data_IF_880982933015
#
_entry.id   IF_880982933015
#
_cell.length_a   1.000
_cell.length_b   1.000
_cell.length_c   1.000
_cell.angle_alpha   90.00
_cell.angle_beta   90.00
_cell.angle_gamma   90.00
#
_symmetry.space_group_name_H-M   'P 1'
#
loop_
_entity.id
_entity.type
_entity.pdbx_description
1 polymer ?
#
# COMPACT_ATOMS: atom_id res chain seq x y z
N UNK A 1 -74.46 54.98 -47.99
CA UNK A 1 -74.11 56.06 -47.26
C UNK A 1 -72.42 56.21 -47.15
N UNK A 2 -71.87 57.20 -46.95
CA UNK A 2 -70.64 57.41 -46.46
C UNK A 2 -69.75 56.54 -45.66
N UNK A 3 -68.93 56.53 -45.23
CA UNK A 3 -68.18 56.56 -44.28
C UNK A 3 -66.55 56.28 -45.09
N UNK A 4 -65.60 57.18 -44.82
CA UNK A 4 -64.08 57.06 -44.93
C UNK A 4 -63.48 56.77 -43.79
N UNK A 5 -62.25 55.72 -43.73
CA UNK A 5 -60.76 56.02 -43.23
C UNK A 5 -59.80 55.54 -43.86
N UNK A 6 -59.04 56.41 -43.66
CA UNK A 6 -57.49 55.39 -44.39
C UNK A 6 -56.19 56.18 -44.22
N UNK A 7 -55.19 55.53 -44.20
CA UNK A 7 -53.49 56.17 -43.78
C UNK A 7 -53.32 55.98 -42.85
N UNK A 8 -51.62 56.11 -42.22
CA UNK A 8 -50.63 55.20 -42.94
C UNK A 8 -49.43 54.76 -41.76
N UNK A 9 -48.59 53.78 -42.15
CA UNK A 9 -47.60 54.24 -43.11
C UNK A 9 -46.01 53.87 -43.24
N UNK A 10 -44.98 53.31 -43.73
CA UNK A 10 -44.76 52.12 -44.71
C UNK A 10 -43.41 52.07 -44.67
N UNK A 11 -43.17 50.19 -44.98
CA UNK A 11 -41.79 49.99 -45.36
C UNK A 11 -40.76 49.23 -44.03
N UNK A 12 -39.73 48.94 -44.87
CA UNK A 12 -38.64 47.76 -45.58
C UNK A 12 -37.95 47.06 -44.93
N UNK A 13 -37.43 45.86 -45.50
CA UNK A 13 -36.25 45.23 -45.84
C UNK A 13 -35.33 45.18 -44.61
N UNK A 14 -34.75 44.27 -44.57
CA UNK A 14 -33.05 43.70 -43.57
C UNK A 14 -32.92 42.67 -43.14
N UNK A 15 -31.85 42.08 -43.37
CA UNK A 15 -31.35 41.14 -42.29
C UNK A 15 -30.93 41.78 -41.20
N UNK A 16 -30.80 40.44 -39.96
CA UNK A 16 -30.17 40.24 -39.13
C UNK A 16 -30.35 39.10 -38.38
N UNK A 17 -29.27 38.41 -37.44
CA UNK A 17 -29.05 37.11 -36.36
C UNK A 17 -30.29 37.13 -35.54
N UNK A 18 -30.77 35.52 -36.21
CA UNK A 18 -31.34 34.72 -35.00
C UNK A 18 -30.40 34.56 -33.83
N UNK A 19 -30.63 35.42 -32.83
CA UNK A 19 -29.75 35.01 -31.68
C UNK A 19 -30.08 33.75 -31.12
N UNK A 20 -29.05 32.89 -30.68
CA UNK A 20 -28.82 31.73 -30.23
C UNK A 20 -30.05 31.98 -28.27
N UNK A 21 -31.05 31.24 -28.61
CA UNK A 21 -31.61 31.23 -27.31
C UNK A 21 -30.83 30.91 -26.53
N UNK A 22 -30.24 31.49 -25.40
CA UNK A 22 -29.67 31.54 -24.36
C UNK A 22 -30.11 30.37 -23.25
N UNK A 23 -29.44 29.00 -23.04
CA UNK A 23 -30.09 28.21 -22.19
C UNK A 23 -30.04 28.73 -20.47
N UNK A 24 -30.85 29.46 -20.24
CA UNK A 24 -31.42 29.76 -18.92
C UNK A 24 -31.42 28.89 -17.90
N UNK A 25 -30.07 28.54 -17.08
CA UNK A 25 -29.96 27.57 -15.73
C UNK A 25 -30.69 27.56 -14.91
N UNK A 26 -31.58 27.57 -14.34
CA UNK A 26 -32.21 27.51 -12.94
C UNK A 26 -31.59 27.93 -12.12
N UNK A 27 -32.42 29.15 -11.23
CA UNK A 27 -31.70 29.89 -10.47
C UNK A 27 -31.62 29.23 -8.98
N UNK A 28 -30.32 29.13 -8.51
CA UNK A 28 -29.60 28.19 -7.82
C UNK A 28 -29.97 28.37 -6.39
N UNK A 29 -30.55 27.81 -6.19
CA UNK A 29 -31.32 27.81 -4.81
C UNK A 29 -30.53 27.62 -3.28
N UNK A 30 -30.68 28.69 -2.36
CA UNK A 30 -29.83 29.30 -1.73
C UNK A 30 -30.09 28.20 -0.32
N UNK A 31 -29.29 27.19 -0.64
CA UNK A 31 -29.06 26.21 0.33
C UNK A 31 -28.44 27.01 1.54
N UNK A 32 -29.38 26.92 2.74
CA UNK A 32 -28.91 27.12 4.34
C UNK A 32 -27.80 26.91 4.81
N UNK A 33 -26.77 27.25 4.13
CA UNK A 33 -25.38 26.01 4.90
C UNK A 33 -24.86 27.52 5.95
N UNK A 34 -24.62 27.20 7.46
CA UNK A 34 -23.47 28.33 7.99
C UNK A 34 -22.32 28.49 7.62
N UNK A 35 -22.48 29.81 6.98
CA UNK A 35 -20.81 30.53 6.80
C UNK A 35 -19.94 31.15 8.07
N UNK A 36 -20.14 29.89 8.37
CA UNK A 36 -18.67 30.48 9.53
C UNK A 36 -17.39 30.02 8.89
N UNK A 37 -16.75 30.98 9.00
CA UNK A 37 -15.68 31.04 7.98
C UNK A 37 -14.51 30.27 9.42
N UNK A 38 -15.30 29.06 9.02
CA UNK A 38 -13.84 28.12 9.87
C UNK A 38 -12.21 27.85 9.37
N UNK A 39 -11.65 28.77 10.27
CA UNK A 39 -9.84 28.99 10.29
C UNK A 39 -9.67 27.83 11.19
N UNK A 40 -9.90 26.44 10.72
CA UNK A 40 -8.78 25.69 11.47
C UNK A 40 -7.64 24.98 10.51
N UNK A 41 -6.50 25.86 10.95
CA UNK A 41 -5.56 25.19 10.68
C UNK A 41 -5.01 23.41 10.12
N UNK A 42 -3.96 22.97 9.47
CA UNK A 42 -3.94 21.58 9.49
C UNK A 42 -3.45 21.02 10.76
N UNK A 43 -2.57 22.16 11.81
CA UNK A 43 -2.67 21.82 12.63
C UNK A 43 -3.86 21.23 13.69
N UNK A 44 -5.32 22.06 13.77
CA UNK A 44 -6.32 22.06 14.35
C UNK A 44 -6.87 20.99 14.34
N UNK A 45 -6.88 20.85 12.67
CA UNK A 45 -7.25 19.14 12.66
C UNK A 45 -6.94 18.12 13.32
N UNK A 46 -5.40 18.46 13.04
CA UNK A 46 -4.38 16.84 14.36
C UNK A 46 -4.29 17.28 15.40
N UNK A 47 -4.29 18.56 16.66
CA UNK A 47 -4.44 18.62 17.57
C UNK A 47 -5.45 17.89 18.43
N UNK A 48 -6.72 18.16 17.99
CA UNK A 48 -7.35 17.26 18.60
C UNK A 48 -7.85 15.74 18.66
N UNK A 49 -7.00 15.47 18.11
CA UNK A 49 -6.48 13.28 17.88
C UNK A 49 -5.66 13.47 19.26
N UNK A 50 -5.69 13.94 19.95
CA UNK A 50 -4.32 13.93 20.56
C UNK A 50 -4.47 12.55 21.67
N UNK A 51 -5.59 11.48 21.07
CA UNK A 51 -5.35 10.52 22.00
C UNK A 51 -3.57 9.62 22.15
N UNK A 52 -3.11 10.54 23.47
CA UNK A 52 -1.47 10.08 23.39
C UNK A 52 -1.54 9.18 24.60
N UNK A 53 -2.67 8.09 24.39
CA UNK A 53 -2.11 6.46 25.11
C UNK A 53 -0.95 6.74 25.41
N UNK A 54 -0.80 6.41 27.24
CA UNK A 54 0.60 5.79 27.85
C UNK A 54 1.37 4.31 26.10
N UNK A 55 2.14 5.14 25.90
CA UNK A 55 3.44 3.85 25.13
C UNK A 55 3.55 3.05 25.83
N UNK A 56 2.93 1.54 25.68
CA UNK A 56 3.46 -0.05 26.08
C UNK A 56 4.75 0.21 25.84
N UNK A 57 5.68 -0.46 26.95
CA UNK A 57 6.97 -1.35 26.49
C UNK A 57 7.02 -2.56 25.92
N UNK A 58 8.08 -2.69 25.36
CA UNK A 58 8.29 -4.26 24.41
C UNK A 58 8.97 -5.24 25.49
N UNK A 59 8.58 -5.89 25.73
CA UNK A 59 9.12 -7.47 26.11
C UNK A 59 10.15 -7.96 25.76
N UNK A 60 11.62 -7.44 26.46
CA UNK A 60 12.92 -7.89 25.65
C UNK A 60 12.63 -9.58 25.64
N UNK A 61 12.39 -10.49 26.61
CA UNK A 61 12.67 -12.03 26.83
C UNK A 61 11.62 -12.42 25.45
N UNK A 62 10.31 -11.82 25.17
CA UNK A 62 9.47 -12.03 24.28
C UNK A 62 9.89 -11.59 22.70
N UNK A 63 10.67 -10.57 22.92
CA UNK A 63 11.27 -9.81 21.45
C UNK A 63 12.82 -10.54 20.87
N UNK A 64 13.21 -11.54 22.06
CA UNK A 64 14.69 -12.32 21.93
C UNK A 64 14.04 -13.59 21.23
N UNK A 65 13.20 -14.22 21.94
CA UNK A 65 12.48 -15.44 21.61
C UNK A 65 11.93 -15.81 20.11
N UNK A 66 11.14 -14.55 19.74
CA UNK A 66 10.63 -13.90 18.07
C UNK A 66 11.90 -14.40 17.23
N UNK A 67 13.02 -13.56 17.95
CA UNK A 67 14.24 -13.24 16.98
C UNK A 67 15.40 -14.52 17.14
N UNK A 68 15.00 -15.72 17.68
CA UNK A 68 15.63 -16.66 17.66
C UNK A 68 16.45 -17.15 16.72
N UNK A 69 17.24 -17.17 16.42
CA UNK A 69 18.07 -17.82 14.90
C UNK A 69 17.47 -19.03 14.67
N UNK A 70 16.99 -20.05 13.61
CA UNK A 70 16.78 -21.22 13.34
C UNK A 70 17.00 -21.30 11.90
N UNK A 71 17.25 -22.36 11.51
CA UNK A 71 16.99 -22.80 9.93
C UNK A 71 16.37 -24.21 9.58
N UNK A 72 15.00 -23.51 8.74
CA UNK A 72 14.16 -24.92 8.02
C UNK A 72 15.55 -25.05 6.47
N UNK A 73 15.88 -26.72 6.80
CA UNK A 73 16.50 -26.99 5.73
C UNK A 73 15.75 -27.15 4.13
N UNK A 74 15.44 -25.85 3.55
CA UNK A 74 14.74 -25.65 2.44
C UNK A 74 15.54 -25.68 1.61
N UNK A 75 15.80 -26.56 0.12
CA UNK A 75 16.79 -26.72 -0.73
C UNK A 75 15.93 -25.99 -2.22
N UNK A 76 14.69 -25.88 -2.62
CA UNK A 76 14.05 -25.52 -3.56
C UNK A 76 13.11 -24.53 -3.80
N UNK A 77 13.02 -24.58 -4.64
CA UNK A 77 11.74 -22.70 -5.28
C UNK A 77 10.34 -23.51 -4.83
N UNK A 78 10.23 -24.68 -5.08
CA UNK A 78 9.05 -25.30 -4.38
C UNK A 78 8.39 -25.30 -2.98
N UNK A 79 9.87 -26.03 -1.86
CA UNK A 79 9.81 -26.09 -0.85
C UNK A 79 9.56 -23.87 -0.23
N UNK A 80 10.14 -23.60 -0.96
CA UNK A 80 10.17 -22.02 -0.06
C UNK A 80 8.54 -21.51 -0.30
N UNK A 81 8.31 -21.74 -1.84
CA UNK A 81 6.72 -21.26 -2.12
C UNK A 81 5.89 -21.84 -1.18
N UNK A 82 5.83 -23.01 -1.40
CA UNK A 82 5.07 -23.63 -0.53
C UNK A 82 4.74 -23.64 0.83
N UNK A 83 6.28 -23.07 1.91
CA UNK A 83 5.77 -22.70 3.29
C UNK A 83 5.34 -20.99 3.36
N UNK A 84 5.98 -20.13 2.05
CA UNK A 84 5.51 -18.91 1.96
C UNK A 84 4.13 -19.28 2.23
N UNK A 85 3.38 -19.75 1.26
CA UNK A 85 1.90 -19.59 0.80
C UNK A 85 1.01 -20.58 2.28
N UNK A 86 1.56 -21.22 3.27
CA UNK A 86 1.34 -21.56 4.32
C UNK A 86 1.47 -20.20 5.46
N UNK A 87 2.18 -19.58 5.09
CA UNK A 87 2.05 -18.41 5.97
C UNK A 87 0.75 -17.73 5.61
N UNK A 88 1.21 -17.41 4.55
CA UNK A 88 -0.29 -16.24 3.57
C UNK A 88 -1.62 -17.10 3.99
N UNK A 89 -2.18 -18.71 4.10
CA UNK A 89 -2.95 -19.02 4.69
C UNK A 89 -3.25 -18.61 5.99
N UNK A 90 -2.38 -18.60 6.90
CA UNK A 90 -2.38 -18.17 8.35
C UNK A 90 -3.08 -16.47 8.34
N UNK A 91 -1.93 -15.87 7.75
CA UNK A 91 -2.36 -14.36 7.44
C UNK A 91 -4.24 -13.95 7.06
N UNK A 92 -4.36 -15.40 6.23
CA UNK A 92 -5.54 -14.74 4.89
C UNK A 92 -6.68 -15.37 6.12
N UNK A 93 -6.91 -16.33 6.87
CA UNK A 93 -7.77 -16.90 8.01
C UNK A 93 -7.59 -15.83 8.77
N UNK A 94 -6.51 -15.11 9.28
CA UNK A 94 -6.53 -14.11 10.74
C UNK A 94 -7.48 -12.58 10.00
N UNK A 95 -7.20 -12.25 8.43
CA UNK A 95 -8.21 -11.12 8.06
C UNK A 95 -9.73 -11.85 7.73
N UNK A 96 -9.86 -12.97 7.49
CA UNK A 96 -11.56 -13.42 7.06
C UNK A 96 -12.41 -13.15 9.17
N UNK A 97 -11.24 -13.11 9.97
CA UNK A 97 -11.85 -13.24 11.30
C UNK A 97 -11.86 -11.09 12.10
N UNK A 98 -10.97 -10.46 10.66
CA UNK A 98 -11.38 -8.88 10.87
C UNK A 98 -9.61 -8.55 11.37
N UNK A 99 -8.85 -9.85 11.21
CA UNK A 99 -7.67 -8.91 11.73
C UNK A 99 -7.03 -8.90 13.27
N UNK A 100 -6.08 -8.48 13.44
CA UNK A 100 -5.62 -8.38 14.95
C UNK A 100 -6.54 -6.95 15.35
N UNK A 101 -6.39 -5.98 14.09
CA UNK A 101 -7.09 -5.04 14.47
C UNK A 101 -9.00 -4.72 14.66
N UNK A 102 -9.47 -5.79 14.51
CA UNK A 102 -10.54 -6.25 15.10
C UNK A 102 -10.78 -7.08 16.55
N UNK A 103 -9.84 -7.56 17.10
CA UNK A 103 -9.67 -7.75 18.40
C UNK A 103 -9.00 -6.43 19.33
N UNK A 104 -8.66 -6.03 18.55
CA UNK A 104 -8.21 -4.27 19.58
C UNK A 104 -9.32 -3.07 19.29
N UNK A 105 -10.23 -3.22 18.54
CA UNK A 105 -11.61 -2.78 18.58
C UNK A 105 -12.63 -2.99 19.45
N UNK A 106 -12.48 -4.58 19.65
CA UNK A 106 -13.95 -5.02 20.55
C UNK A 106 -13.66 -4.90 22.10
N UNK A 107 -13.14 -4.75 22.29
CA UNK A 107 -13.10 -3.83 23.87
C UNK A 107 -12.83 -2.37 24.20
N UNK A 108 -13.71 -1.88 25.00
CA UNK A 108 -13.01 -0.32 25.58
C UNK A 108 -11.70 -0.16 25.69
N UNK A 109 -11.39 -0.92 26.78
CA UNK A 109 -9.83 -0.78 27.50
C UNK A 109 -8.61 -1.19 26.01
N UNK A 110 -8.80 -1.68 25.23
CA UNK A 110 -7.85 -2.11 23.46
C UNK A 110 -7.87 -0.90 22.96
N UNK A 111 -8.97 -0.64 22.78
CA UNK A 111 -9.47 0.48 21.17
C UNK A 111 -8.95 1.41 21.18
N UNK A 112 -8.01 2.51 22.60
CA UNK A 112 -7.30 3.52 22.33
C UNK A 112 -5.69 3.02 21.68
N UNK A 113 -6.03 2.08 21.58
CA UNK A 113 -4.66 1.16 21.22
C UNK A 113 -5.12 0.64 19.43
N UNK A 114 -6.02 0.50 18.98
CA UNK A 114 -6.35 0.94 18.00
C UNK A 114 -5.39 0.55 16.72
N UNK A 115 -4.64 1.73 16.38
CA UNK A 115 -3.37 1.83 15.62
C UNK A 115 -2.27 1.04 15.58
N UNK A 116 -1.95 0.37 16.87
CA UNK A 116 -0.96 -0.69 16.99
C UNK A 116 -1.57 -2.53 16.26
N UNK A 117 -2.80 -2.19 16.63
CA UNK A 117 -3.50 -3.57 15.32
C UNK A 117 -3.72 -3.15 14.26
N UNK A 118 -3.84 -2.27 14.05
CA UNK A 118 -4.22 -1.76 12.42
C UNK A 118 -2.06 -2.15 11.92
N UNK A 119 -1.09 -1.31 12.22
CA UNK A 119 0.02 -1.49 12.11
C UNK A 119 0.39 -2.65 12.35
N UNK A 120 0.16 -3.76 12.54
CA UNK A 120 0.49 -4.92 13.01
C UNK A 120 -0.25 -6.32 12.05
N UNK A 121 -1.46 -5.79 11.33
CA UNK A 121 -2.23 -6.12 10.44
C UNK A 121 -1.41 -5.69 8.98
N UNK A 122 -1.23 -4.61 8.44
CA UNK A 122 -0.28 -3.86 7.83
C UNK A 122 0.89 -4.44 7.70
N UNK A 123 1.81 -4.69 8.39
CA UNK A 123 3.08 -4.75 8.79
C UNK A 123 3.37 -6.35 8.55
N UNK A 124 2.24 -7.06 9.13
CA UNK A 124 2.40 -8.76 8.75
C UNK A 124 2.12 -8.81 7.31
N UNK A 125 1.02 -8.38 6.52
CA UNK A 125 1.02 -8.45 5.18
C UNK A 125 1.86 -8.48 4.32
N UNK A 126 2.79 -7.44 4.73
CA UNK A 126 3.62 -6.53 3.94
C UNK A 126 5.17 -7.79 4.08
N UNK A 127 5.05 -8.67 5.47
CA UNK A 127 6.16 -9.52 5.78
C UNK A 127 5.58 -10.95 4.86
N UNK A 128 4.77 -11.21 4.57
CA UNK A 128 4.23 -12.80 4.03
C UNK A 128 4.31 -12.37 2.85
N UNK A 129 4.13 -11.08 1.93
CA UNK A 129 4.31 -10.93 0.54
C UNK A 129 5.83 -10.59 0.04
N UNK A 130 6.54 -9.82 1.13
CA UNK A 130 7.79 -9.76 1.15
C UNK A 130 8.62 -11.74 0.59
N UNK A 131 7.98 -12.02 1.28
CA UNK A 131 9.01 -13.55 1.43
C UNK A 131 7.62 -14.67 0.51
N UNK A 132 6.77 -14.47 0.40
CA UNK A 132 6.79 -14.97 -0.94
C UNK A 132 7.69 -14.15 -2.61
N UNK A 133 7.81 -12.82 -2.65
CA UNK A 133 8.23 -12.62 -3.25
C UNK A 133 9.97 -13.32 -3.39
N UNK A 134 10.49 -13.12 -2.66
CA UNK A 134 11.97 -13.37 -2.35
C UNK A 134 11.98 -14.93 -2.78
N UNK A 135 11.06 -15.58 -2.29
CA UNK A 135 10.53 -16.92 -2.84
C UNK A 135 10.79 -17.36 -4.39
N UNK A 136 9.55 -16.62 -4.91
CA UNK A 136 9.80 -16.64 -6.43
C UNK A 136 11.40 -15.89 -7.04
N UNK A 137 12.18 -14.97 -6.45
CA UNK A 137 12.72 -14.08 -7.01
C UNK A 137 14.61 -14.18 -6.07
N UNK A 138 14.51 -15.49 -5.94
CA UNK A 138 16.03 -15.88 -4.83
C UNK A 138 17.19 -15.49 -5.78
N UNK A 139 16.45 -16.08 -7.34
CA UNK A 139 18.17 -16.48 -8.19
C UNK A 139 18.20 -15.29 -9.43
N UNK A 140 17.68 -14.26 -8.94
CA UNK A 140 17.08 -13.31 -10.36
C UNK A 140 15.76 -12.39 -9.89
N UNK A 141 15.55 -11.46 -10.63
CA UNK A 141 14.21 -11.33 -11.09
C UNK A 141 13.70 -11.76 -11.77
N UNK A 142 12.01 -12.09 -11.35
CA UNK A 142 11.40 -12.86 -12.53
C UNK A 142 10.61 -11.85 -13.17
N UNK A 143 11.39 -11.75 -14.20
CA UNK A 143 10.76 -10.33 -15.33
C UNK A 143 9.28 -11.09 -16.23
N UNK A 144 8.13 -10.12 -15.86
CA UNK A 144 7.29 -10.62 -16.70
C UNK A 144 7.25 -9.80 -18.24
N UNK A 145 6.25 -9.94 -19.28
CA UNK A 145 5.99 -9.72 -20.81
C UNK A 145 6.20 -7.52 -20.49
N UNK A 146 6.21 -6.82 -19.88
CA UNK A 146 6.76 -5.64 -20.07
C UNK A 146 7.81 -5.72 -19.49
N UNK A 147 8.48 -6.05 -18.41
CA UNK A 147 9.90 -5.88 -17.58
C UNK A 147 10.63 -6.32 -18.42
N UNK A 148 10.44 -8.22 -19.54
CA UNK A 148 11.56 -8.62 -20.31
C UNK A 148 11.40 -7.36 -21.46
N UNK A 149 10.31 -6.68 -22.29
CA UNK A 149 10.46 -5.84 -22.90
C UNK A 149 11.42 -4.74 -22.52
N UNK A 150 11.28 -3.89 -21.49
CA UNK A 150 11.85 -2.40 -21.03
C UNK A 150 13.84 -3.14 -21.12
N UNK A 151 13.76 -4.48 -20.14
CA UNK A 151 15.19 -4.40 -20.09
C UNK A 151 15.99 -4.94 -21.68
N UNK A 152 15.35 -5.28 -22.08
CA UNK A 152 16.12 -6.07 -23.86
C UNK A 152 15.91 -5.02 -24.06
N UNK A 153 14.95 -3.66 -24.75
CA UNK A 153 15.13 -2.45 -24.92
C UNK A 153 16.53 -1.33 -24.28
N UNK A 154 16.92 -1.48 -22.63
CA UNK A 154 17.67 -0.67 -22.07
C UNK A 154 19.01 -1.63 -22.80
N UNK A 155 18.99 -2.55 -22.65
CA UNK A 155 20.53 -3.82 -23.16
C UNK A 155 20.91 -3.56 -24.56
N UNK A 156 20.02 -3.23 -25.18
CA UNK A 156 19.98 -2.95 -26.73
C UNK A 156 20.63 -1.81 -27.33
N UNK A 157 20.07 -1.02 -27.01
CA UNK A 157 19.84 0.23 -26.98
C UNK A 157 21.23 1.73 -26.12
N UNK A 158 21.28 0.90 -25.32
CA UNK A 158 22.20 1.78 -23.69
C UNK A 158 21.35 2.53 -23.15
N UNK A 159 21.93 2.94 -22.21
CA UNK A 159 20.97 4.06 -21.54
C UNK A 159 21.11 5.14 -21.69
N UNK A 160 21.67 5.89 -22.68
CA UNK A 160 21.82 7.10 -23.46
C UNK A 160 20.41 7.22 -24.38
N UNK A 161 20.70 5.87 -25.23
CA UNK A 161 20.17 5.45 -26.25
C UNK A 161 18.19 5.53 -25.76
N UNK A 162 18.39 4.95 -24.93
CA UNK A 162 17.35 4.47 -24.05
C UNK A 162 16.21 5.58 -23.55
N UNK A 163 16.96 6.66 -23.00
CA UNK A 163 16.70 7.68 -22.64
C UNK A 163 16.12 8.34 -23.58
N UNK A 164 16.93 8.77 -24.78
CA UNK A 164 16.99 9.60 -25.69
C UNK A 164 15.44 9.10 -26.60
N UNK A 165 15.81 7.69 -26.76
CA UNK A 165 14.45 6.93 -27.37
C UNK A 165 12.49 7.71 -26.43
N UNK A 166 12.90 7.71 -25.44
CA UNK A 166 11.35 7.97 -24.68
C UNK A 166 11.53 9.59 -24.75
N UNK A 167 12.66 10.29 -24.45
CA UNK A 167 12.38 11.66 -24.55
C UNK A 167 11.89 11.90 -26.03
N UNK A 168 11.96 11.44 -27.08
CA UNK A 168 11.79 11.66 -28.67
C UNK A 168 10.65 10.99 -28.98
N UNK A 169 9.99 10.49 -27.72
CA UNK A 169 8.17 10.01 -27.90
C UNK A 169 7.37 10.99 -27.05
N UNK A 170 8.22 11.88 -26.43
CA UNK A 170 7.52 12.98 -25.45
C UNK A 170 6.96 12.56 -24.16
N UNK A 171 7.89 11.17 -23.63
CA UNK A 171 7.83 10.70 -22.11
C UNK A 171 7.95 11.48 -21.04
N UNK A 172 7.44 11.37 -19.94
CA UNK A 172 7.70 12.08 -18.91
C UNK A 172 9.43 11.95 -18.03
N UNK A 173 10.29 12.17 -17.93
CA UNK A 173 11.46 12.37 -17.58
C UNK A 173 11.60 11.50 -16.50
N UNK A 174 10.48 11.41 -15.60
CA UNK A 174 10.21 11.07 -13.92
C UNK A 174 9.74 9.55 -14.44
N UNK A 175 9.03 9.30 -15.18
CA UNK A 175 9.66 7.68 -16.04
C UNK A 175 10.03 7.31 -16.50
N UNK A 176 11.12 7.60 -17.24
CA UNK A 176 12.41 7.21 -18.19
C UNK A 176 13.43 7.05 -16.91
N UNK A 177 13.60 7.76 -16.16
CA UNK A 177 14.25 7.43 -14.79
C UNK A 177 13.70 6.46 -14.10
N UNK A 178 12.51 6.28 -13.72
CA UNK A 178 11.80 5.13 -13.38
C UNK A 178 12.27 3.95 -14.21
N UNK A 179 12.00 3.41 -15.26
CA UNK A 179 12.28 2.64 -16.05
C UNK A 179 13.88 2.31 -16.08
N UNK A 180 14.66 3.02 -16.14
CA UNK A 180 15.98 3.20 -15.90
C UNK A 180 16.79 2.49 -15.15
N UNK A 181 16.47 3.13 -13.82
CA UNK A 181 16.16 2.29 -12.54
C UNK A 181 16.15 1.09 -12.37
N UNK A 182 14.54 0.55 -13.19
CA UNK A 182 14.59 -0.82 -12.93
C UNK A 182 15.20 -1.94 -13.64
N UNK A 183 15.46 -1.20 -14.52
CA UNK A 183 16.36 -2.11 -16.19
C UNK A 183 17.88 -2.33 -15.15
N UNK A 184 18.75 -1.23 -14.54
CA UNK A 184 19.48 -1.28 -14.26
C UNK A 184 20.13 -2.45 -12.83
N UNK A 185 18.57 -2.16 -12.16
CA UNK A 185 18.43 -2.82 -10.93
C UNK A 185 18.38 -4.46 -11.27
N UNK A 186 17.03 -4.40 -12.71
CA UNK A 186 16.83 -5.90 -12.83
C UNK A 186 18.38 -6.93 -13.69
N UNK A 187 18.84 -5.77 -14.76
CA UNK A 187 20.15 -6.64 -14.86
C UNK A 187 21.20 -6.86 -13.82
N UNK A 188 20.97 -6.60 -12.66
CA UNK A 188 22.39 -6.39 -11.90
C UNK A 188 21.23 -7.27 -10.69
N UNK A 189 20.22 -7.48 -10.87
CA UNK A 189 19.89 -8.88 -10.26
C UNK A 189 20.13 -10.18 -10.37
N UNK A 190 20.72 -10.68 -12.03
CA UNK A 190 20.47 -11.94 -12.88
C UNK A 190 22.10 -12.16 -12.38
N UNK A 191 23.33 -12.08 -11.66
CA UNK A 191 24.78 -12.22 -11.03
C UNK A 191 23.76 -12.90 -9.14
N UNK A 192 22.58 -12.25 -8.82
CA UNK A 192 22.36 -12.56 -7.09
C UNK A 192 21.56 -13.82 -7.07
N UNK A 193 22.50 -14.80 -6.26
CA UNK A 193 22.24 -16.03 -5.77
C UNK A 193 22.04 -16.47 -4.59
N UNK A 194 20.55 -16.18 -3.60
CA UNK A 194 19.85 -16.07 -2.19
C UNK A 194 19.86 -17.37 -2.23
N UNK A 195 20.36 -18.09 -1.40
CA UNK A 195 20.05 -19.88 -1.06
C UNK A 195 18.80 -19.79 -0.39
N UNK A 196 17.95 -20.97 -1.11
CA UNK A 196 16.64 -21.31 -0.23
C UNK A 196 16.93 -21.41 1.54
N UNK A 197 17.73 -22.16 1.99
CA UNK A 197 18.40 -22.28 3.38
C UNK A 197 18.28 -20.66 3.87
N UNK A 198 18.66 -19.77 3.51
CA UNK A 198 18.62 -18.31 4.17
C UNK A 198 17.13 -17.47 4.24
N UNK A 199 16.73 -18.04 3.04
CA UNK A 199 15.14 -17.66 2.84
C UNK A 199 14.47 -18.40 4.11
N UNK A 200 14.83 -19.62 4.20
CA UNK A 200 14.12 -20.82 5.15
C UNK A 200 14.25 -20.46 6.66
N UNK A 201 15.53 -19.02 6.63
CA UNK A 201 15.50 -18.72 8.13
C UNK A 201 14.68 -17.59 8.43
N UNK A 202 14.46 -16.45 7.21
CA UNK A 202 13.18 -15.65 7.62
C UNK A 202 11.72 -16.18 7.57
N UNK A 203 11.39 -17.04 6.78
CA UNK A 203 10.59 -18.10 7.11
C UNK A 203 10.00 -18.89 8.12
N UNK A 204 11.10 -19.26 8.87
CA UNK A 204 10.82 -19.73 10.16
C UNK A 204 10.37 -18.59 11.31
N UNK A 205 11.55 -17.55 11.00
CA UNK A 205 11.38 -16.11 11.92
C UNK A 205 9.81 -15.81 11.61
N UNK A 206 9.54 -15.59 10.53
CA UNK A 206 7.86 -15.39 10.37
C UNK A 206 6.98 -16.60 10.73
N UNK A 207 7.14 -17.21 10.64
CA UNK A 207 6.07 -18.57 11.58
C UNK A 207 6.28 -18.26 12.51
N UNK A 208 7.20 -17.83 13.32
CA UNK A 208 6.99 -17.58 15.06
C UNK A 208 6.32 -16.38 15.43
N UNK A 209 6.26 -15.12 14.29
CA UNK A 209 5.55 -14.17 14.37
C UNK A 209 4.10 -13.93 14.12
N UNK A 210 3.81 -14.70 13.13
CA UNK A 210 2.15 -15.37 12.52
C UNK A 210 1.56 -16.13 13.41
N UNK A 211 1.99 -17.36 14.45
CA UNK A 211 1.67 -18.22 15.67
C UNK A 211 1.01 -16.73 16.47
N UNK A 212 1.63 -15.63 16.67
CA UNK A 212 1.50 -14.79 17.91
C UNK A 212 0.63 -13.96 17.58
N UNK A 213 0.72 -13.64 15.96
CA UNK A 213 -0.40 -12.90 15.46
C UNK A 213 -2.14 -13.45 15.21
N UNK A 214 -2.06 -15.01 14.88
CA UNK A 214 -2.98 -15.60 14.90
C UNK A 214 -3.45 -15.97 16.05
N UNK A 215 -2.94 -16.24 17.20
CA UNK A 215 -3.16 -16.06 18.59
C UNK A 215 -3.91 -14.51 19.48
N UNK A 216 -3.22 -13.51 18.88
CA UNK A 216 -3.48 -12.00 19.31
C UNK A 216 -5.20 -11.96 18.65
N UNK A 217 -5.21 -12.24 17.38
CA UNK A 217 -6.40 -11.48 16.62
C UNK A 217 -7.82 -12.67 16.95
N UNK A 218 -7.65 -13.89 18.23
CA UNK A 218 -8.61 -14.65 18.58
C UNK A 218 -8.53 -14.16 20.17
N UNK A 219 -7.63 -14.29 20.86
CA UNK A 219 -7.58 -13.94 22.34
C UNK A 219 -8.41 -12.99 22.70
N UNK A 220 -9.56 -13.75 24.57
CA UNK A 220 -10.08 -12.79 24.60
C UNK A 220 -9.52 -12.32 26.11
N UNK A 221 -10.09 -10.94 26.18
CA UNK A 221 -9.57 -10.61 27.66
C UNK A 221 -10.35 -10.54 28.63
N UNK A 222 -9.81 -11.02 29.78
CA UNK A 222 -10.89 -11.06 30.88
C UNK A 222 -10.74 -10.56 32.08
N UNK A 223 -9.53 -10.02 32.15
CA UNK A 223 -8.75 -9.03 33.40
C UNK A 223 -7.91 -7.84 32.61
N UNK A 224 -7.47 -7.42 34.05
CA UNK A 224 -6.68 -5.56 33.60
C UNK A 224 -4.85 -6.74 33.39
N UNK A 225 -4.68 -8.17 34.18
CA UNK A 225 -3.71 -8.71 33.86
C UNK A 225 -3.16 -9.22 32.06
N UNK A 226 -4.24 -9.65 32.17
CA UNK A 226 -4.46 -10.66 30.19
C UNK A 226 -4.62 -8.92 29.52
N UNK A 227 -5.32 -8.00 29.81
CA UNK A 227 -4.75 -6.29 29.03
C UNK A 227 -3.71 -6.51 28.90
N UNK A 228 -3.21 -6.17 29.84
CA UNK A 228 -1.19 -5.85 29.73
C UNK A 228 -0.58 -6.32 28.98
N UNK A 229 -0.39 -7.78 29.26
CA UNK A 229 -0.02 -9.12 28.32
C UNK A 229 -0.67 -8.60 26.71
N UNK A 230 -1.45 -8.73 26.13
CA UNK A 230 -1.90 -8.59 25.20
C UNK A 230 -1.36 -7.50 24.56
N UNK A 231 -1.49 -6.18 24.81
CA UNK A 231 -1.35 -4.99 24.68
C UNK A 231 0.87 -5.16 24.38
N UNK A 232 1.43 -5.84 25.43
CA UNK A 232 2.57 -5.94 25.10
C UNK A 232 3.39 -6.90 24.48
N UNK A 233 2.14 -7.42 23.99
CA UNK A 233 3.05 -8.94 23.20
C UNK A 233 2.12 -8.11 21.67
N UNK A 234 1.61 -7.89 21.28
CA UNK A 234 1.37 -6.79 20.01
C UNK A 234 2.47 -5.76 20.50
N UNK A 235 2.40 -4.78 21.13
CA UNK A 235 3.75 -4.15 21.31
C UNK A 235 4.98 -4.58 20.58
N UNK A 236 5.96 -5.82 20.82
CA UNK A 236 6.29 -6.40 20.90
C UNK A 236 6.64 -7.10 19.30
N UNK A 237 5.48 -7.75 19.45
CA UNK A 237 5.03 -8.48 18.01
C UNK A 237 5.53 -7.45 16.41
N UNK A 238 4.72 -6.23 16.90
CA UNK A 238 5.04 -4.97 15.42
C UNK A 238 6.55 -4.45 15.59
N UNK A 239 6.84 -4.66 16.74
CA UNK A 239 8.74 -4.00 17.24
C UNK A 239 9.55 -5.55 16.54
N UNK A 240 9.55 -6.47 16.37
CA UNK A 240 9.60 -7.49 15.86
C UNK A 240 9.61 -7.74 13.95
N UNK A 241 8.83 -7.23 13.82
CA UNK A 241 8.18 -7.37 12.22
C UNK A 241 9.28 -5.95 11.81
N UNK A 242 8.78 -5.14 12.20
CA UNK A 242 9.53 -3.81 11.89
C UNK A 242 10.87 -3.82 11.78
N UNK A 243 12.02 -4.78 12.88
CA UNK A 243 13.26 -4.66 13.46
C UNK A 243 13.40 -5.52 11.92
N UNK A 244 12.43 -6.39 11.38
CA UNK A 244 13.05 -7.48 10.83
C UNK A 244 13.64 -7.12 9.13
N UNK A 245 12.47 -5.74 8.88
CA UNK A 245 13.00 -4.98 7.78
C UNK A 245 13.60 -4.21 7.80
N UNK A 246 14.75 -3.98 8.79
CA UNK A 246 16.06 -3.38 8.82
C UNK A 246 17.06 -4.67 9.28
N UNK A 247 16.91 -5.27 9.61
CA UNK A 247 17.84 -6.31 9.79
C UNK A 247 18.31 -7.00 9.20
N UNK A 248 17.44 -8.02 8.58
CA UNK A 248 17.27 -9.20 7.57
C UNK A 248 17.27 -8.44 6.16
N UNK A 249 18.14 -8.88 5.33
CA UNK A 249 18.93 -8.79 4.23
C UNK A 249 17.98 -8.78 3.32
N UNK A 250 17.17 -10.19 3.75
CA UNK A 250 16.47 -10.78 2.42
C UNK A 250 15.20 -9.55 2.44
N UNK A 251 14.59 -9.83 3.48
CA UNK A 251 13.09 -8.63 3.40
C UNK A 251 13.90 -6.94 3.26
N UNK A 252 14.76 -6.79 3.62
CA UNK A 252 15.02 -5.93 2.68
C UNK A 252 15.38 -5.46 0.92
N UNK A 253 15.72 -6.42 0.49
CA UNK A 253 15.81 -7.12 -0.71
C UNK A 253 14.34 -6.91 -1.33
N UNK A 254 13.26 -7.35 -1.02
CA UNK A 254 11.65 -7.09 -0.95
C UNK A 254 11.86 -5.99 -1.04
N UNK A 255 11.79 -5.30 -0.12
CA UNK A 255 11.64 -3.51 -0.07
C UNK A 255 12.47 -2.75 -1.56
N UNK A 256 13.51 -3.16 -1.77
CA UNK A 256 14.60 -3.12 -3.06
C UNK A 256 13.48 -3.25 -4.19
N UNK A 257 12.66 -4.06 -3.94
CA UNK A 257 11.66 -4.56 -5.37
C UNK A 257 10.07 -3.60 -5.26
N UNK A 258 9.54 -3.56 -4.17
CA UNK A 258 8.46 -2.81 -3.81
C UNK A 258 8.70 -1.17 -4.45
N UNK A 259 10.30 -0.60 -4.36
CA UNK A 259 10.66 0.45 -4.56
C UNK A 259 10.54 0.65 -6.09
N UNK A 260 11.13 -0.59 -7.23
CA UNK A 260 11.48 -0.74 -8.52
C UNK A 260 10.46 -1.15 -9.39
N UNK A 261 9.26 -1.46 -9.18
CA UNK A 261 8.29 -1.75 -9.95
C UNK A 261 7.70 -1.07 -9.77
N UNK A 262 7.28 0.40 -10.99
CA UNK A 262 6.76 1.48 -10.84
C UNK A 262 5.34 1.14 -10.87
N UNK A 263 4.76 0.47 -11.91
CA UNK A 263 3.18 0.05 -12.46
C UNK A 263 3.22 -1.61 -12.11
N UNK A 264 2.97 -1.80 -10.92
CA UNK A 264 1.86 -2.69 -10.34
C UNK A 264 0.37 -2.39 -10.94
N UNK A 265 -0.23 -1.93 -11.41
CA UNK A 265 -1.45 -1.58 -11.39
C UNK A 265 -2.18 -2.81 -10.68
N UNK A 266 -3.31 -2.68 -9.74
CA UNK A 266 -3.37 -3.92 -8.55
C UNK A 266 -4.60 -4.76 -9.32
N UNK A 267 -4.22 -4.98 -10.35
CA UNK A 267 -5.57 -6.34 -11.13
C UNK A 267 -4.93 -7.34 -10.92
N UNK A 268 -5.71 -7.45 -9.24
CA UNK A 268 -5.93 -8.77 -8.85
C UNK A 268 -5.06 -9.85 -7.48
N UNK A 269 -4.25 -10.02 -7.50
CA UNK A 269 -3.51 -10.24 -6.33
C UNK A 269 -3.07 -9.42 -5.05
N UNK A 270 -4.97 -9.09 -4.42
CA UNK A 270 -5.00 -8.48 -2.83
C UNK A 270 -5.98 -8.75 -2.37
#
# INVERSE_FOLDING_TARGET
MLVMVTGCGNGVDGEDVVQKSSFQMPVKENTWVRKETMRKTKADVFSNAKNTVAKVAVDSALFAKLNTPSALPISSQGECSELANSLDNIRTEVQKRGGVWHAYERDKKTKPYSNDGMQLDSQTNRLVFSIKHICKNAKGIHLDAWGTKTVERYERMGKEGYINYFINLGEVQGDIDRWVRFADFAIKSRERNVTYAKIGESIDKAKRALALYDDLSQRKINDDAGLQVFLTEGTTLLSVINKSFSNDPRLVLALQYEEMFPFEDIEGEM
#
